data_IF_855161964465
#
_entry.id   IF_855161964465
#
_cell.length_a   1.000
_cell.length_b   1.000
_cell.length_c   1.000
_cell.angle_alpha   90.00
_cell.angle_beta   90.00
_cell.angle_gamma   90.00
#
_symmetry.space_group_name_H-M   'P 1'
#
loop_
_entity.id
_entity.type
_entity.pdbx_description
1 polymer ?
#
# COMPACT_ATOMS: atom_id res chain seq x y z
N UNK A 1 -53.96 47.63 22.18
CA UNK A 1 -52.40 46.89 23.02
C UNK A 1 -52.60 46.05 22.28
N UNK A 2 -51.25 45.77 21.53
CA UNK A 2 -50.97 44.46 20.14
C UNK A 2 -49.45 44.12 21.08
N UNK A 3 -49.34 42.77 21.53
CA UNK A 3 -48.49 41.61 21.82
C UNK A 3 -47.77 41.62 20.43
N UNK A 4 -46.29 41.56 20.78
CA UNK A 4 -45.48 41.05 19.50
C UNK A 4 -44.61 39.90 20.36
N UNK A 5 -44.87 38.68 19.72
CA UNK A 5 -44.56 37.54 20.67
C UNK A 5 -43.01 37.51 19.54
N UNK A 6 -42.32 36.99 20.31
CA UNK A 6 -41.02 37.41 19.78
C UNK A 6 -40.22 35.52 19.74
N UNK A 7 -40.64 34.94 18.59
CA UNK A 7 -40.25 33.30 18.32
C UNK A 7 -38.53 33.33 17.96
N UNK A 8 -38.16 32.58 19.16
CA UNK A 8 -36.87 32.21 19.06
C UNK A 8 -36.52 31.25 18.11
N UNK A 9 -35.38 31.08 17.22
CA UNK A 9 -35.48 29.98 16.66
C UNK A 9 -33.94 29.58 16.81
N UNK A 10 -34.73 27.79 17.69
CA UNK A 10 -33.12 27.50 17.92
C UNK A 10 -32.32 26.36 17.29
N UNK A 11 -31.25 27.20 16.51
CA UNK A 11 -30.58 26.27 15.73
C UNK A 11 -30.13 25.54 15.86
N UNK A 12 -30.04 23.85 15.76
CA UNK A 12 -29.97 22.83 16.27
C UNK A 12 -28.27 22.45 15.42
N UNK A 13 -27.49 22.90 15.92
CA UNK A 13 -26.03 22.81 14.90
C UNK A 13 -25.61 20.79 15.29
N UNK A 14 -25.87 20.41 14.31
CA UNK A 14 -25.76 18.86 13.97
C UNK A 14 -24.55 18.73 13.96
N UNK A 15 -23.48 18.17 14.71
CA UNK A 15 -21.95 18.09 14.85
C UNK A 15 -22.07 16.56 14.37
N UNK A 16 -21.46 16.26 12.81
CA UNK A 16 -21.47 14.83 12.21
C UNK A 16 -20.24 15.02 13.12
N UNK A 17 -19.98 13.47 14.31
CA UNK A 17 -18.93 12.94 13.97
C UNK A 17 -18.93 12.22 13.31
N UNK A 18 -17.81 12.04 12.42
CA UNK A 18 -17.00 11.13 11.52
C UNK A 18 -16.44 10.11 12.35
N UNK A 19 -17.26 8.79 12.12
CA UNK A 19 -16.77 7.84 13.12
C UNK A 19 -15.57 7.44 12.34
N UNK A 20 -15.09 6.65 13.22
CA UNK A 20 -13.36 6.23 13.15
C UNK A 20 -13.17 4.55 12.52
N UNK A 21 -14.47 4.06 12.20
CA UNK A 21 -14.67 2.97 11.28
C UNK A 21 -14.50 3.52 9.81
N UNK A 22 -15.56 4.62 9.88
CA UNK A 22 -15.48 5.36 8.20
C UNK A 22 -13.98 5.47 7.23
N UNK A 23 -13.08 6.11 8.41
CA UNK A 23 -11.86 6.41 8.19
C UNK A 23 -10.65 5.50 8.14
N UNK A 24 -10.87 4.17 8.65
CA UNK A 24 -9.88 2.75 8.76
C UNK A 24 -10.36 2.46 7.31
N UNK A 25 -11.82 2.37 6.90
CA UNK A 25 -12.30 1.68 5.68
C UNK A 25 -11.84 2.61 4.44
N UNK A 26 -11.33 3.93 4.72
CA UNK A 26 -10.94 4.78 3.44
C UNK A 26 -9.70 4.89 3.31
N UNK A 27 -8.64 4.79 4.61
CA UNK A 27 -7.44 4.12 4.33
C UNK A 27 -7.15 2.90 3.54
N UNK A 28 -7.96 1.42 4.13
CA UNK A 28 -7.71 0.25 3.61
C UNK A 28 -7.98 0.66 1.89
N UNK A 29 -9.18 0.79 1.12
CA UNK A 29 -9.32 1.43 0.40
C UNK A 29 -8.40 2.32 -0.94
N UNK A 30 -7.45 3.33 -0.18
CA UNK A 30 -6.54 3.85 -0.78
C UNK A 30 -5.32 3.01 -0.59
N UNK A 31 -4.81 2.19 -0.03
CA UNK A 31 -3.89 1.25 0.22
C UNK A 31 -4.05 0.06 -1.33
N UNK A 32 -5.39 -0.64 -0.89
CA UNK A 32 -5.42 -1.56 -2.25
C UNK A 32 -5.85 -0.93 -3.40
N UNK A 33 -5.81 0.39 -3.54
CA UNK A 33 -5.80 1.45 -5.28
C UNK A 33 -4.41 1.30 -5.40
N UNK A 34 -3.25 1.68 -4.32
CA UNK A 34 -2.26 1.60 -4.38
C UNK A 34 -1.38 0.54 -4.96
N UNK A 35 -1.67 -0.82 -4.14
CA UNK A 35 -1.70 -2.00 -4.56
C UNK A 35 -1.68 -2.37 -6.35
N UNK A 36 -2.98 -2.18 -6.46
CA UNK A 36 -3.48 -2.24 -7.59
C UNK A 36 -2.76 -1.01 -8.81
N UNK A 37 -2.58 -0.16 -8.74
CA UNK A 37 -0.61 0.16 -9.07
C UNK A 37 0.19 0.03 -9.30
N UNK A 38 0.85 -0.88 -7.73
CA UNK A 38 2.24 -1.17 -8.28
C UNK A 38 1.76 -2.96 -9.34
N UNK A 39 0.66 -3.15 -8.86
CA UNK A 39 0.63 -4.69 -9.83
C UNK A 39 0.76 -4.34 -10.94
N UNK A 40 -0.20 -3.36 -11.83
CA UNK A 40 -0.53 -2.66 -13.36
C UNK A 40 1.27 -2.42 -13.30
N UNK A 41 1.66 -1.78 -12.89
CA UNK A 41 3.30 -1.23 -12.86
C UNK A 41 4.11 -2.24 -13.41
N UNK A 42 3.61 -3.67 -13.06
CA UNK A 42 4.67 -4.66 -13.01
C UNK A 42 4.49 -5.74 -14.08
N UNK A 43 3.33 -5.54 -14.34
CA UNK A 43 2.46 -6.53 -15.56
C UNK A 43 3.06 -5.40 -17.01
N UNK A 44 3.83 -4.18 -16.72
CA UNK A 44 3.86 -3.40 -18.03
C UNK A 44 5.88 -3.64 -18.05
N UNK A 45 6.21 -3.95 -17.01
CA UNK A 45 7.74 -4.34 -16.84
C UNK A 45 8.70 -3.16 -16.55
N UNK A 46 7.65 -2.31 -15.76
CA UNK A 46 7.89 -1.04 -15.73
C UNK A 46 8.50 -0.61 -14.01
N UNK A 47 9.82 -0.82 -14.04
CA UNK A 47 10.47 -0.84 -12.64
C UNK A 47 10.37 0.33 -12.26
N UNK A 48 10.47 1.96 -13.03
CA UNK A 48 10.60 2.49 -12.93
C UNK A 48 9.04 3.45 -11.83
N UNK A 49 7.73 3.32 -12.89
CA UNK A 49 7.04 3.10 -12.25
C UNK A 49 6.45 2.51 -10.74
N UNK A 50 7.12 1.22 -10.59
CA UNK A 50 7.04 0.30 -9.10
C UNK A 50 8.00 1.53 -8.34
N UNK A 51 9.03 1.88 -8.67
CA UNK A 51 9.62 2.98 -7.52
C UNK A 51 9.20 4.18 -7.31
N UNK A 52 8.38 4.30 -8.11
CA UNK A 52 7.84 5.60 -7.93
C UNK A 52 6.48 5.49 -6.82
N UNK A 53 6.08 5.19 -6.56
CA UNK A 53 5.28 3.84 -5.43
C UNK A 53 5.35 4.10 -4.11
N UNK A 54 7.07 4.26 -3.84
CA UNK A 54 8.16 4.51 -2.47
C UNK A 54 7.95 6.25 -2.62
N UNK A 55 8.13 6.67 -0.59
CA UNK A 55 8.40 7.69 -0.82
C UNK A 55 9.99 7.58 -0.67
N UNK A 56 10.59 8.36 -1.11
CA UNK A 56 12.05 8.95 -1.17
C UNK A 56 13.24 8.80 -0.40
N UNK A 57 12.35 8.48 0.74
CA UNK A 57 13.18 7.58 1.71
C UNK A 57 12.74 6.12 2.09
N UNK A 58 12.37 5.76 1.39
CA UNK A 58 11.87 3.93 0.97
C UNK A 58 12.61 3.33 1.11
N UNK A 59 12.21 1.88 1.48
CA UNK A 59 13.14 1.00 1.78
C UNK A 59 12.08 -0.55 1.27
N UNK A 60 13.10 -1.60 0.24
CA UNK A 60 12.32 -2.47 0.04
C UNK A 60 13.05 -3.44 0.70
N UNK A 61 12.88 -4.24 1.72
CA UNK A 61 13.57 -5.68 2.83
C UNK A 61 13.48 -7.14 2.39
N UNK A 62 14.07 -7.31 1.14
CA UNK A 62 13.51 -8.72 0.68
C UNK A 62 14.58 -9.44 1.80
N UNK A 63 14.22 -10.90 1.76
CA UNK A 63 14.33 -12.01 2.98
C UNK A 63 15.96 -12.19 2.35
N UNK A 64 16.80 -12.65 3.43
CA UNK A 64 18.20 -12.61 2.95
C UNK A 64 19.00 -11.68 2.59
N UNK A 65 18.30 -10.30 2.25
CA UNK A 65 19.45 -9.28 1.61
C UNK A 65 19.44 -8.03 2.73
N UNK A 66 20.43 -6.96 2.18
CA UNK A 66 20.67 -5.95 3.18
C UNK A 66 19.16 -5.09 2.74
N UNK A 67 18.57 -4.01 3.55
CA UNK A 67 17.62 -3.07 3.06
C UNK A 67 18.19 -2.28 1.66
N UNK A 68 17.21 -2.12 0.63
CA UNK A 68 17.37 -1.20 -0.29
C UNK A 68 16.87 0.14 0.01
N UNK A 69 17.43 0.72 -0.60
CA UNK A 69 17.44 2.50 -0.20
C UNK A 69 17.30 3.44 -1.43
N UNK A 70 16.25 4.32 -1.09
CA UNK A 70 16.28 5.46 -2.21
C UNK A 70 15.76 4.83 -3.34
N UNK A 71 15.00 5.66 -4.20
CA UNK A 71 14.31 5.15 -5.61
C UNK A 71 14.85 4.83 -6.75
N UNK A 72 16.24 5.10 -6.78
CA UNK A 72 17.23 4.27 -8.17
C UNK A 72 17.53 2.70 -7.77
N UNK A 73 17.63 3.12 -5.93
CA UNK A 73 17.93 1.89 -5.47
C UNK A 73 16.80 0.36 -6.19
N UNK A 74 15.71 1.18 -5.66
CA UNK A 74 14.61 0.48 -6.30
C UNK A 74 13.83 -0.03 -6.99
N UNK A 75 14.38 0.85 -7.85
CA UNK A 75 14.01 0.71 -9.10
C UNK A 75 15.29 -0.30 -9.59
N UNK A 76 16.18 -0.40 -9.59
CA UNK A 76 17.29 -1.70 -9.98
C UNK A 76 16.59 -2.41 -9.21
N UNK A 77 16.59 -3.01 -8.27
CA UNK A 77 15.87 -4.21 -7.93
C UNK A 77 14.63 -4.35 -8.49
N UNK A 78 13.31 -3.63 -8.62
CA UNK A 78 12.09 -4.07 -9.58
C UNK A 78 12.30 -4.36 -10.94
N UNK A 79 13.38 -3.44 -11.28
CA UNK A 79 13.54 -3.75 -12.14
C UNK A 79 14.29 -5.58 -13.04
N UNK A 80 15.25 -5.39 -11.74
CA UNK A 80 16.15 -6.81 -12.10
C UNK A 80 15.14 -8.31 -12.03
N UNK A 81 14.10 -7.95 -11.25
CA UNK A 81 13.06 -8.97 -11.00
C UNK A 81 12.18 -8.94 -12.21
N UNK A 82 11.57 -8.12 -12.53
CA UNK A 82 10.90 -8.03 -14.18
C UNK A 82 11.54 -8.77 -15.20
N UNK A 83 12.83 -8.23 -15.10
CA UNK A 83 13.84 -9.00 -16.38
C UNK A 83 14.13 -10.60 -15.56
N UNK A 84 14.05 -10.74 -14.69
CA UNK A 84 14.36 -12.38 -14.20
C UNK A 84 13.20 -13.59 -14.41
N UNK A 85 12.31 -12.52 -15.25
CA UNK A 85 11.31 -13.12 -15.56
C UNK A 85 9.97 -12.78 -14.91
N UNK A 86 9.76 -12.09 -13.79
CA UNK A 86 8.19 -11.93 -12.96
C UNK A 86 7.48 -11.14 -13.68
N UNK A 87 6.14 -11.25 -14.45
CA UNK A 87 5.62 -10.85 -15.15
C UNK A 87 4.20 -10.28 -14.80
N UNK A 88 4.01 -10.88 -13.50
CA UNK A 88 2.37 -10.52 -12.37
C UNK A 88 2.94 -10.38 -11.26
N UNK A 89 2.25 -9.05 -10.72
CA UNK A 89 2.47 -9.37 -8.87
C UNK A 89 1.02 -9.21 -8.63
N UNK A 90 0.65 -10.48 -7.96
CA UNK A 90 -0.72 -10.30 -7.19
C UNK A 90 -0.94 -9.92 -5.69
N UNK A 91 -1.48 -8.96 -5.12
CA UNK A 91 -1.36 -8.51 -3.77
C UNK A 91 -2.67 -8.85 -3.49
N UNK A 92 -2.16 -9.39 -1.84
CA UNK A 92 -3.74 -9.65 -1.21
C UNK A 92 -3.57 -8.94 0.04
N UNK A 93 -4.38 -7.86 0.08
CA UNK A 93 -4.88 -7.20 1.33
C UNK A 93 -5.36 -7.95 2.67
N UNK A 94 -4.59 -8.18 3.64
CA UNK A 94 -4.93 -9.10 4.93
C UNK A 94 -6.03 -8.26 5.63
N UNK A 95 -4.91 -7.46 6.45
CA UNK A 95 -5.07 -6.03 7.48
C UNK A 95 -4.76 -4.98 7.16
N UNK A 96 -5.37 -4.08 7.55
CA UNK A 96 -4.43 -2.64 7.22
C UNK A 96 -5.03 -1.69 9.08
N UNK A 97 -3.90 -1.09 9.12
CA UNK A 97 -4.48 -0.49 10.63
C UNK A 97 -3.36 0.53 10.73
N UNK A 98 -3.74 1.22 11.12
CA UNK A 98 -2.69 2.81 11.62
C UNK A 98 -3.75 3.92 11.73
N UNK A 99 -3.11 4.82 12.25
CA UNK A 99 -3.91 6.58 12.53
C UNK A 99 -2.90 7.81 11.58
N UNK A 100 -3.55 8.73 11.51
CA UNK A 100 -2.91 9.70 11.05
C UNK A 100 -1.86 9.46 9.46
N UNK A 101 -0.36 10.15 9.50
CA UNK A 101 -0.16 10.16 7.96
C UNK A 101 0.37 8.85 7.89
N UNK A 102 0.35 7.78 8.90
CA UNK A 102 0.97 6.51 8.26
C UNK A 102 0.35 5.12 8.76
N UNK A 103 0.29 4.15 8.15
CA UNK A 103 -0.45 2.75 7.68
C UNK A 103 0.23 1.60 8.00
N UNK A 104 -0.12 0.56 8.70
CA UNK A 104 0.57 -0.90 8.76
C UNK A 104 -0.33 -1.67 7.47
N UNK A 105 -0.15 -2.15 6.81
CA UNK A 105 -1.23 -2.87 5.65
C UNK A 105 -0.23 -4.60 6.30
N UNK A 106 -0.76 -5.33 6.33
CA UNK A 106 -0.45 -7.06 6.26
C UNK A 106 -0.76 -7.83 5.35
N UNK A 107 -0.28 -8.39 4.32
CA UNK A 107 -0.92 -8.91 3.17
C UNK A 107 -0.17 -10.55 2.92
N UNK A 108 -0.67 -10.73 1.32
CA UNK A 108 -0.09 -12.02 0.87
C UNK A 108 0.54 -11.46 -0.65
N UNK A 109 1.40 -12.23 -0.91
CA UNK A 109 2.02 -12.09 -2.18
C UNK A 109 2.09 -13.04 -3.00
N UNK A 110 1.82 -12.99 -4.41
CA UNK A 110 2.19 -14.35 -5.65
C UNK A 110 2.77 -13.65 -7.05
N UNK A 111 3.76 -14.08 -6.97
CA UNK A 111 4.86 -14.06 -8.50
C UNK A 111 4.71 -14.93 -9.47
N UNK A 112 4.37 -14.38 -10.45
CA UNK A 112 4.14 -14.79 -11.62
C UNK A 112 4.84 -14.53 -12.65
N UNK A 113 5.29 -15.58 -13.79
CA UNK A 113 5.98 -15.45 -15.06
C UNK A 113 4.87 -15.38 -16.05
N UNK A 114 5.55 -14.91 -17.43
CA UNK A 114 4.51 -14.71 -18.50
C UNK A 114 3.51 -15.67 -18.87
N UNK A 115 3.53 -16.97 -18.77
CA UNK A 115 2.91 -18.23 -18.91
C UNK A 115 1.46 -18.31 -17.83
N UNK A 116 1.99 -17.33 -16.55
CA UNK A 116 0.91 -17.78 -15.55
C UNK A 116 1.26 -18.69 -14.61
N UNK A 117 2.52 -19.00 -14.37
CA UNK A 117 3.09 -20.44 -13.40
C UNK A 117 3.46 -19.21 -12.48
N UNK A 118 3.16 -19.85 -11.08
CA UNK A 118 3.97 -18.99 -10.03
C UNK A 118 5.14 -19.43 -9.62
N UNK A 119 5.90 -18.32 -10.13
CA UNK A 119 7.13 -18.17 -9.05
C UNK A 119 7.73 -17.97 -7.75
N UNK A 120 6.91 -17.70 -7.40
CA UNK A 120 6.95 -17.43 -5.80
C UNK A 120 6.04 -16.71 -4.88
N UNK A 121 5.73 -17.56 -4.33
CA UNK A 121 4.66 -16.85 -3.12
C UNK A 121 4.98 -16.29 -1.37
N UNK A 122 4.17 -15.49 -1.06
CA UNK A 122 4.60 -15.93 0.34
C UNK A 122 3.98 -13.93 1.40
N UNK A 123 3.74 -13.46 2.59
CA UNK A 123 3.95 -12.61 2.75
C UNK A 123 3.92 -11.32 3.41
N UNK A 124 3.95 -10.55 3.48
CA UNK A 124 4.46 -8.60 3.64
C UNK A 124 3.61 -8.39 4.64
N UNK A 125 4.94 -6.99 4.89
CA UNK A 125 3.72 -6.08 5.82
C UNK A 125 4.48 -4.85 4.93
N UNK A 126 3.38 -3.73 5.21
CA UNK A 126 4.11 -2.87 4.55
C UNK A 126 3.86 -1.70 5.40
N UNK A 127 4.85 -0.52 6.16
CA UNK A 127 4.24 0.50 6.41
C UNK A 127 4.38 1.69 5.35
N UNK A 128 2.53 2.11 5.44
CA UNK A 128 2.53 3.35 4.38
C UNK A 128 2.87 4.54 4.85
N UNK A 129 3.50 5.39 4.30
CA UNK A 129 3.34 7.16 4.99
C UNK A 129 1.98 7.73 3.74
N UNK A 130 1.61 8.87 3.92
CA UNK A 130 0.26 9.76 3.30
C UNK A 130 1.41 11.08 3.21
N UNK A 131 1.37 11.35 2.01
CA UNK A 131 2.12 12.34 1.49
C UNK A 131 1.81 13.08 0.47
N UNK A 132 1.40 14.59 0.59
CA UNK A 132 0.72 15.04 -0.55
C UNK A 132 -0.75 14.81 -1.29
N UNK A 133 -1.79 13.99 -0.56
CA UNK A 133 -3.12 13.24 -0.73
C UNK A 133 -2.49 11.66 -1.34
N UNK A 134 -1.35 11.48 -1.68
CA UNK A 134 -1.22 10.08 -1.77
C UNK A 134 -0.06 9.09 -0.80
N UNK A 135 -0.92 7.82 -0.70
CA UNK A 135 -0.34 7.02 0.09
C UNK A 135 1.22 6.18 -0.45
N UNK A 136 2.49 6.40 0.19
CA UNK A 136 3.62 5.88 -0.60
C UNK A 136 4.07 4.97 0.32
N UNK A 137 4.82 3.52 -0.56
CA UNK A 137 5.77 2.78 0.59
C UNK A 137 6.67 3.24 1.06
N UNK A 138 6.84 3.14 2.10
CA UNK A 138 7.71 3.96 3.05
C UNK A 138 8.98 2.40 3.59
N UNK A 139 8.26 1.58 4.00
CA UNK A 139 9.06 0.38 4.32
C UNK A 139 8.22 -0.82 4.15
N UNK A 140 8.75 -1.74 3.03
CA UNK A 140 8.55 -3.13 2.50
C UNK A 140 9.07 -3.99 3.04
N UNK A 141 8.86 -4.79 3.45
CA UNK A 141 9.23 -6.27 4.11
C UNK A 141 8.44 -7.65 3.50
N UNK A 142 9.32 -8.01 2.81
CA UNK A 142 8.35 -9.79 2.54
C UNK A 142 9.15 -11.00 2.63
N UNK A 143 8.63 -11.58 2.83
CA UNK A 143 9.25 -13.36 2.93
C UNK A 143 8.58 -14.27 2.25
N UNK A 144 9.00 -15.21 1.73
CA UNK A 144 8.69 -16.05 0.72
C UNK A 144 8.35 -17.38 1.57
N UNK A 145 7.34 -18.07 1.58
CA UNK A 145 6.63 -19.57 2.32
C UNK A 145 7.23 -20.50 1.41
N UNK A 146 7.87 -20.31 0.08
CA UNK A 146 8.74 -21.33 -0.40
C UNK A 146 9.71 -21.77 0.60
N UNK A 147 9.97 -23.08 0.35
CA UNK A 147 10.89 -23.80 1.93
C UNK A 147 12.10 -23.74 0.83
N UNK A 148 13.21 -23.42 1.50
CA UNK A 148 14.30 -23.25 0.80
C UNK A 148 14.67 -24.89 0.09
N UNK A 149 15.30 -24.75 -0.67
CA UNK A 149 15.63 -26.25 -0.92
C UNK A 149 16.80 -26.91 -0.51
N UNK A 150 16.38 -28.30 -0.69
CA UNK A 150 16.99 -29.38 0.53
C UNK A 150 18.21 -29.54 -0.25
N UNK A 151 19.19 -29.21 0.34
CA UNK A 151 21.10 -29.62 0.13
C UNK A 151 20.87 -30.85 0.33
#
# INVERSE_FOLDING_TARGET
>A
MRTLGRFCAVATLACLCLTPAAHADGVRTAIEAANAQFSAAAAKGDGAALAALYSTDGQVMPAGSAPIRGTEAIHKFWQGALDSGVAAVGLKTIDVFGRGPTATEVGEYELRDKDGKVLDHGKYIVIWRHVDGTWKLLRDMFSTNVPPAKK
#
